data_IF_815931719476
#
_entry.id   IF_815931719476
#
_cell.length_a   1.000
_cell.length_b   1.000
_cell.length_c   1.000
_cell.angle_alpha   90.00
_cell.angle_beta   90.00
_cell.angle_gamma   90.00
#
_symmetry.space_group_name_H-M   'P 1'
#
loop_
_entity.id
_entity.type
_entity.pdbx_description
1 polymer ?
#
# COMPACT_ATOMS: atom_id res chain seq x y z
N UNK A 1 -77.52 -23.71 -32.31
CA UNK A 1 -76.71 -23.90 -31.24
C UNK A 1 -75.51 -24.08 -31.66
N UNK A 2 -74.37 -22.94 -30.74
CA UNK A 2 -73.07 -22.98 -31.05
C UNK A 2 -72.16 -22.59 -29.92
N UNK A 3 -71.94 -23.91 -29.56
CA UNK A 3 -70.97 -23.54 -28.08
C UNK A 3 -69.85 -22.76 -28.49
N UNK A 4 -69.25 -21.45 -27.32
CA UNK A 4 -68.26 -20.57 -27.77
C UNK A 4 -67.19 -21.44 -26.81
N UNK A 5 -65.91 -22.17 -27.00
CA UNK A 5 -64.60 -22.09 -26.03
C UNK A 5 -64.09 -20.74 -25.24
N UNK A 6 -63.82 -20.66 -24.20
CA UNK A 6 -63.07 -19.40 -24.15
C UNK A 6 -61.43 -20.18 -24.42
N UNK A 7 -60.64 -18.90 -24.77
CA UNK A 7 -59.20 -19.10 -25.09
C UNK A 7 -58.67 -18.50 -23.82
N UNK A 8 -57.51 -19.58 -23.32
CA UNK A 8 -56.67 -19.42 -22.41
C UNK A 8 -55.79 -18.67 -22.69
N UNK A 9 -55.38 -17.63 -22.00
CA UNK A 9 -54.49 -16.67 -22.41
C UNK A 9 -53.03 -16.99 -21.64
N UNK A 10 -51.96 -17.40 -22.41
CA UNK A 10 -50.78 -18.38 -22.25
C UNK A 10 -50.17 -16.90 -21.09
N UNK A 11 -50.07 -16.48 -20.09
CA UNK A 11 -49.34 -15.45 -19.10
C UNK A 11 -48.17 -16.33 -19.34
N UNK A 12 -47.16 -15.72 -19.97
CA UNK A 12 -45.42 -15.87 -20.57
C UNK A 12 -44.82 -15.43 -19.40
N UNK A 13 -44.12 -16.69 -18.52
CA UNK A 13 -43.25 -15.95 -17.29
C UNK A 13 -42.20 -15.26 -17.80
N UNK A 14 -42.03 -14.09 -17.11
CA UNK A 14 -40.89 -13.17 -16.99
C UNK A 14 -39.87 -13.44 -16.79
N UNK A 15 -39.12 -14.03 -17.86
CA UNK A 15 -37.39 -13.64 -17.37
C UNK A 15 -37.28 -13.06 -16.41
N UNK A 16 -36.52 -13.51 -15.22
CA UNK A 16 -35.85 -12.76 -14.21
C UNK A 16 -34.69 -12.15 -14.68
N UNK A 17 -34.64 -10.99 -15.30
CA UNK A 17 -33.49 -9.94 -15.45
C UNK A 17 -32.74 -10.02 -13.48
N UNK A 18 -32.15 -10.84 -14.14
CA UNK A 18 -30.71 -10.79 -12.97
C UNK A 18 -29.98 -9.43 -13.13
N UNK A 19 -30.13 -8.88 -11.79
CA UNK A 19 -29.81 -7.14 -11.64
C UNK A 19 -28.04 -7.26 -12.60
N UNK A 20 -28.40 -6.59 -13.18
CA UNK A 20 -26.89 -6.34 -14.17
C UNK A 20 -25.59 -6.39 -12.48
N UNK A 21 -24.40 -6.52 -12.76
CA UNK A 21 -24.23 -6.24 -11.60
C UNK A 21 -23.00 -5.03 -11.35
N UNK A 22 -23.46 -4.01 -10.72
CA UNK A 22 -22.62 -2.64 -10.71
C UNK A 22 -21.32 -2.72 -10.23
N UNK A 23 -20.58 -2.11 -11.34
CA UNK A 23 -18.93 -1.97 -11.58
C UNK A 23 -18.53 -1.07 -10.89
N UNK A 24 -16.95 -1.41 -10.53
CA UNK A 24 -16.39 -0.73 -9.32
C UNK A 24 -15.70 0.29 -10.80
N UNK A 25 -14.54 0.97 -10.37
CA UNK A 25 -13.74 1.99 -10.91
C UNK A 25 -12.93 1.21 -11.68
N UNK A 26 -12.56 0.10 -11.81
CA UNK A 26 -11.66 -0.90 -12.69
C UNK A 26 -12.83 -1.42 -13.60
N UNK A 27 -13.87 -1.53 -13.81
CA UNK A 27 -14.84 -2.32 -14.57
C UNK A 27 -15.06 -3.52 -14.23
N UNK A 28 -15.05 -4.16 -12.96
CA UNK A 28 -15.25 -5.29 -12.81
C UNK A 28 -16.48 -5.10 -11.66
N UNK A 29 -17.02 -5.81 -11.45
CA UNK A 29 -18.66 -6.58 -10.47
C UNK A 29 -17.56 -5.56 -9.28
N UNK A 30 -18.71 -4.63 -8.79
CA UNK A 30 -18.31 -4.08 -7.09
C UNK A 30 -18.24 -5.65 -5.97
N UNK A 31 -17.02 -5.66 -5.47
CA UNK A 31 -16.97 -6.57 -4.69
C UNK A 31 -17.31 -5.88 -3.22
N UNK A 32 -18.11 -6.26 -2.19
CA UNK A 32 -18.21 -6.19 -0.98
C UNK A 32 -17.02 -6.56 -0.20
N UNK A 33 -15.97 -5.71 0.55
CA UNK A 33 -15.02 -6.16 0.78
C UNK A 33 -15.42 -5.85 2.38
N UNK A 34 -15.46 -7.26 3.34
CA UNK A 34 -15.91 -6.90 4.73
C UNK A 34 -15.07 -5.82 5.59
N UNK A 35 -15.18 -5.27 6.66
CA UNK A 35 -13.84 -4.29 7.38
C UNK A 35 -13.53 -5.53 8.20
N UNK A 36 -12.07 -5.51 8.12
CA UNK A 36 -11.06 -6.04 8.71
C UNK A 36 -11.69 -6.21 10.77
N UNK A 37 -11.90 -7.95 10.78
CA UNK A 37 -12.39 -7.95 12.30
C UNK A 37 -11.27 -7.22 13.46
N UNK A 38 -12.06 -6.99 14.80
CA UNK A 38 -10.96 -7.04 15.68
C UNK A 38 -10.16 -7.55 16.01
N UNK A 39 -8.70 -7.94 16.47
CA UNK A 39 -8.09 -8.45 17.11
C UNK A 39 -7.81 -9.18 18.32
N UNK A 40 -8.02 -9.98 18.75
CA UNK A 40 -8.04 -10.68 20.02
C UNK A 40 -6.57 -10.55 20.71
N UNK A 41 -5.43 -10.62 19.95
CA UNK A 41 -3.95 -10.66 20.00
C UNK A 41 -3.36 -9.60 18.83
N UNK A 42 -2.21 -8.61 19.33
CA UNK A 42 -1.51 -8.05 18.24
C UNK A 42 -0.45 -9.03 18.39
N UNK A 43 0.17 -9.03 16.80
CA UNK A 43 1.72 -9.47 16.44
C UNK A 43 1.48 -10.68 16.07
N UNK A 44 2.57 -11.70 15.57
CA UNK A 44 3.58 -11.01 15.34
C UNK A 44 3.42 -10.21 14.01
N UNK A 45 4.01 -9.04 13.78
CA UNK A 45 3.86 -8.33 12.51
C UNK A 45 4.19 -8.54 11.13
N UNK A 46 3.17 -8.61 10.00
CA UNK A 46 3.36 -8.47 8.44
C UNK A 46 4.15 -7.39 8.18
N UNK A 47 5.00 -7.48 7.60
CA UNK A 47 5.97 -6.44 6.81
C UNK A 47 5.71 -6.43 5.47
N UNK A 48 5.23 -4.91 4.94
CA UNK A 48 4.55 -4.83 3.41
C UNK A 48 5.95 -3.86 3.24
N UNK A 49 6.02 -4.15 2.00
CA UNK A 49 6.82 -2.46 1.35
C UNK A 49 5.90 -2.22 0.32
N UNK A 50 5.80 -0.68 0.21
CA UNK A 50 5.12 -0.04 -1.11
C UNK A 50 6.17 0.61 -1.48
N UNK A 51 6.39 -0.03 -2.97
CA UNK A 51 7.41 0.29 -4.02
C UNK A 51 7.18 0.20 -5.56
N UNK A 52 7.85 1.81 -6.21
CA UNK A 52 7.66 1.42 -7.36
C UNK A 52 8.89 2.48 -7.82
N UNK A 53 9.79 2.18 -8.78
CA UNK A 53 10.73 3.16 -9.24
C UNK A 53 10.56 4.28 -9.58
N UNK A 54 9.25 5.04 -10.17
CA UNK A 54 8.84 5.79 -10.63
C UNK A 54 8.18 6.87 -9.40
N UNK A 55 9.08 8.18 -9.54
CA UNK A 55 8.29 8.70 -8.19
C UNK A 55 7.37 9.20 -8.47
N UNK A 56 6.43 10.25 -7.66
CA UNK A 56 5.37 10.59 -7.58
C UNK A 56 4.25 10.05 -7.98
N UNK A 57 3.99 8.72 -7.68
CA UNK A 57 2.84 7.84 -7.83
C UNK A 57 2.36 7.42 -6.94
N UNK A 58 2.33 8.17 -5.73
CA UNK A 58 1.70 8.36 -4.06
C UNK A 58 2.30 7.04 -4.06
N UNK A 59 3.52 6.67 -3.77
CA UNK A 59 3.86 5.74 -2.80
C UNK A 59 3.93 6.12 -1.24
N UNK A 60 4.73 7.49 -0.61
CA UNK A 60 4.64 8.02 0.40
C UNK A 60 2.82 8.47 1.54
N UNK A 61 2.36 8.70 0.31
CA UNK A 61 1.01 8.97 0.68
C UNK A 61 0.20 7.94 0.61
N UNK A 62 0.18 6.75 -0.20
CA UNK A 62 -0.21 5.74 0.80
C UNK A 62 -0.25 5.04 1.57
N UNK A 63 1.22 5.12 1.62
CA UNK A 63 1.77 4.48 2.77
C UNK A 63 1.14 5.27 3.79
N UNK A 64 1.54 6.76 4.78
CA UNK A 64 0.89 7.63 5.23
C UNK A 64 -0.57 6.97 6.12
N UNK A 65 -1.67 6.87 4.60
CA UNK A 65 -2.86 6.72 4.61
C UNK A 65 -3.46 5.03 4.84
N UNK A 66 -2.89 4.32 4.20
CA UNK A 66 -2.74 2.92 4.60
C UNK A 66 -2.80 2.69 5.93
N UNK A 67 -1.42 2.89 6.45
CA UNK A 67 -1.21 3.39 7.91
C UNK A 67 -2.31 3.56 8.87
N UNK A 68 -2.56 4.48 8.53
CA UNK A 68 -3.64 5.43 9.57
C UNK A 68 -5.35 4.70 9.35
N UNK A 69 -5.46 4.00 8.14
CA UNK A 69 -6.65 3.54 8.17
C UNK A 69 -6.93 2.31 8.75
N UNK A 70 -5.32 1.40 8.50
CA UNK A 70 -5.44 0.05 9.23
C UNK A 70 -5.21 0.75 11.22
N UNK A 71 -4.67 1.64 11.45
CA UNK A 71 -5.16 2.24 13.06
C UNK A 71 -6.58 2.22 13.09
N UNK A 72 -7.56 2.48 12.50
CA UNK A 72 -9.20 2.92 12.29
C UNK A 72 -9.24 1.26 12.54
N UNK A 73 -8.82 0.70 12.03
CA UNK A 73 -9.46 -1.05 12.46
C UNK A 73 -8.72 -1.20 13.53
N UNK A 74 -8.11 -0.68 14.25
CA UNK A 74 -7.76 -1.29 15.86
C UNK A 74 -6.01 -2.24 15.57
N UNK A 75 -5.64 -2.12 14.50
CA UNK A 75 -4.24 -2.18 14.22
C UNK A 75 -3.44 -1.61 14.69
N UNK A 76 -1.95 -2.33 15.41
CA UNK A 76 -0.91 -1.19 15.56
C UNK A 76 0.22 -1.45 14.69
N UNK A 77 0.36 0.19 13.83
CA UNK A 77 1.21 -0.05 12.60
C UNK A 77 2.62 0.86 13.40
N UNK A 78 3.05 -0.03 12.25
CA UNK A 78 4.89 0.51 12.34
C UNK A 78 4.61 1.06 11.04
N UNK A 79 5.16 2.66 10.70
CA UNK A 79 5.72 2.96 9.23
C UNK A 79 7.35 2.71 9.32
N UNK A 80 7.94 2.42 8.16
CA UNK A 80 9.27 2.87 7.71
C UNK A 80 9.55 3.99 6.80
N UNK A 81 10.66 4.72 7.45
CA UNK A 81 10.26 5.55 5.93
C UNK A 81 11.56 5.52 5.62
N UNK A 82 11.83 4.67 4.31
CA UNK A 82 13.37 4.71 3.28
C UNK A 82 13.43 5.25 2.09
N UNK A 83 13.25 6.43 2.48
CA UNK A 83 13.10 7.47 1.49
C UNK A 83 14.30 8.33 2.07
N UNK A 84 15.59 8.75 1.53
CA UNK A 84 16.30 9.94 1.96
C UNK A 84 15.84 11.19 2.03
N UNK A 85 14.21 11.50 1.15
CA UNK A 85 13.70 12.53 1.47
C UNK A 85 12.98 12.92 2.36
N UNK A 86 12.90 11.99 3.25
CA UNK A 86 12.35 12.35 4.48
C UNK A 86 10.48 12.50 4.31
N UNK A 87 10.07 12.26 3.27
CA UNK A 87 8.60 12.42 3.21
C UNK A 87 7.74 12.16 3.67
N UNK A 88 8.02 10.82 4.09
CA UNK A 88 6.76 9.96 4.93
C UNK A 88 6.73 10.87 6.42
N UNK A 89 8.12 11.15 7.11
CA UNK A 89 8.39 11.84 8.09
C UNK A 89 8.16 12.87 8.08
N UNK A 90 8.10 14.21 7.45
CA UNK A 90 7.65 15.39 7.42
C UNK A 90 5.78 15.05 6.89
N UNK A 91 5.24 14.30 6.46
CA UNK A 91 4.01 13.93 6.22
C UNK A 91 3.35 13.71 7.34
N UNK A 92 4.02 13.07 8.44
CA UNK A 92 3.42 13.05 9.87
C UNK A 92 3.81 13.93 10.91
N UNK A 93 4.40 14.81 10.56
CA UNK A 93 4.62 15.82 10.84
C UNK A 93 5.99 15.54 12.19
N UNK A 94 6.69 14.74 12.14
CA UNK A 94 8.19 14.20 12.12
C UNK A 94 9.20 15.60 11.92
N UNK A 95 9.84 16.27 12.87
CA UNK A 95 11.04 17.30 11.86
C UNK A 95 12.17 16.95 12.18
N UNK A 96 11.91 15.36 11.01
CA UNK A 96 13.42 14.65 10.61
C UNK A 96 14.52 15.11 10.73
N UNK A 97 14.63 16.26 10.42
CA UNK A 97 16.31 16.87 10.04
C UNK A 97 16.94 17.17 10.93
N UNK A 98 16.22 17.05 12.39
CA UNK A 98 16.86 17.71 13.72
C UNK A 98 17.19 15.72 14.52
N UNK A 99 16.44 15.32 13.82
CA UNK A 99 16.89 13.83 14.55
C UNK A 99 18.16 13.22 14.79
N UNK A 100 18.60 12.95 15.47
CA UNK A 100 19.91 12.08 16.19
C UNK A 100 19.52 10.86 15.86
N UNK A 101 18.64 10.23 15.61
CA UNK A 101 18.76 8.55 15.05
C UNK A 101 17.68 8.60 14.04
N UNK A 102 17.72 7.88 12.98
CA UNK A 102 17.12 7.48 12.18
C UNK A 102 16.99 6.16 11.61
N UNK A 103 16.28 5.73 10.61
CA UNK A 103 16.69 4.63 9.68
C UNK A 103 17.96 3.95 9.17
N UNK A 104 18.63 5.45 8.97
CA UNK A 104 20.09 5.10 8.44
C UNK A 104 20.85 4.98 9.59
N UNK A 105 20.79 5.14 11.06
CA UNK A 105 21.72 4.33 12.10
C UNK A 105 21.58 2.81 12.24
N UNK A 106 19.79 2.72 11.97
CA UNK A 106 19.45 1.26 12.14
C UNK A 106 20.08 0.55 10.86
N UNK A 107 20.50 0.88 9.91
CA UNK A 107 21.07 0.33 8.82
C UNK A 107 22.73 -0.32 9.10
N UNK A 108 23.35 0.77 9.28
CA UNK A 108 24.35 0.99 9.30
C UNK A 108 25.52 0.36 11.02
N UNK A 109 24.89 0.79 12.13
CA UNK A 109 25.26 0.40 13.33
C UNK A 109 24.53 -0.69 13.69
N UNK A 110 24.56 -2.13 13.79
CA UNK A 110 24.30 -2.60 14.91
C UNK A 110 23.86 -2.48 16.19
N UNK A 111 24.57 -1.48 16.83
CA UNK A 111 24.16 -1.03 18.20
C UNK A 111 22.77 -0.32 18.19
N UNK A 112 22.53 0.15 17.42
CA UNK A 112 21.36 1.00 17.33
C UNK A 112 20.54 0.34 17.95
N UNK A 113 19.45 1.08 18.72
CA UNK A 113 17.91 0.49 18.90
C UNK A 113 17.12 1.02 18.33
N UNK A 114 16.29 -0.42 17.87
CA UNK A 114 14.71 0.21 16.62
C UNK A 114 14.32 0.93 18.14
N UNK A 115 14.04 0.93 19.66
CA UNK A 115 12.83 1.52 20.31
C UNK A 115 13.57 3.09 20.55
N UNK A 116 14.47 3.20 20.38
CA UNK A 116 15.17 4.35 20.32
C UNK A 116 14.81 5.49 18.79
N UNK A 117 14.82 4.85 18.00
CA UNK A 117 14.71 5.27 17.15
C UNK A 117 12.71 5.23 16.40
N UNK A 118 11.78 4.75 17.00
CA UNK A 118 10.90 4.60 16.95
C UNK A 118 10.43 6.34 17.19
N UNK A 119 9.50 6.53 16.83
CA UNK A 119 8.72 7.92 17.23
C UNK A 119 7.14 8.24 17.09
N UNK A 120 6.52 8.64 18.60
CA UNK A 120 4.94 8.16 17.98
C UNK A 120 4.12 9.81 16.94
N UNK A 121 3.26 9.06 16.70
CA UNK A 121 2.38 10.10 15.51
C UNK A 121 1.63 10.50 16.57
N UNK A 122 0.62 11.69 15.43
CA UNK A 122 -0.28 11.83 16.08
C UNK A 122 -1.67 10.92 15.82
N UNK A 123 -1.42 10.00 15.19
CA UNK A 123 -2.65 9.08 14.91
C UNK A 123 -2.30 8.01 16.45
N UNK A 124 -3.25 7.43 16.93
CA UNK A 124 -3.16 6.50 18.27
C UNK A 124 -3.06 5.11 16.94
N UNK A 125 -1.25 4.31 17.70
CA UNK A 125 -2.13 2.99 16.76
C UNK A 125 -0.86 3.22 15.69
N UNK A 126 -0.37 4.40 15.42
CA UNK A 126 0.27 4.23 14.50
C UNK A 126 1.63 5.10 14.75
N UNK A 127 2.88 4.48 14.72
CA UNK A 127 4.48 4.71 14.67
C UNK A 127 5.10 4.97 13.85
N UNK A 128 6.19 6.00 14.11
CA UNK A 128 7.09 6.06 12.55
C UNK A 128 8.66 5.64 12.98
N UNK A 129 9.39 4.41 12.28
CA UNK A 129 10.80 5.54 11.89
C UNK A 129 11.38 6.05 10.69
N UNK A 130 11.74 7.49 11.40
CA UNK A 130 11.90 8.16 10.68
C UNK A 130 13.32 8.16 9.51
N UNK A 131 13.26 9.00 8.76
CA UNK A 131 14.42 8.81 7.11
C UNK A 131 14.53 10.50 7.70
N UNK A 132 15.93 10.97 6.74
CA UNK A 132 16.80 12.16 6.73
C UNK A 132 17.58 11.75 5.87
N UNK A 133 18.22 12.96 4.93
CA UNK A 133 19.21 12.58 3.95
C UNK A 133 20.64 11.92 4.25
N UNK A 134 20.86 11.45 5.16
CA UNK A 134 21.72 10.66 5.93
C UNK A 134 21.65 9.44 5.79
N UNK A 135 20.63 8.93 4.98
CA UNK A 135 20.25 7.58 4.52
C UNK A 135 20.54 7.44 3.23
N UNK A 136 21.41 8.68 2.46
CA UNK A 136 21.71 8.53 1.32
C UNK A 136 22.82 7.99 0.90
N UNK A 137 24.07 7.98 2.69
CA UNK A 137 24.73 7.56 2.58
C UNK A 137 24.88 6.30 2.97
N UNK A 138 24.00 5.20 3.24
CA UNK A 138 23.62 4.04 3.30
C UNK A 138 24.03 2.81 2.36
N UNK A 139 23.68 3.43 1.02
CA UNK A 139 23.69 2.29 0.06
C UNK A 139 25.27 2.33 -0.27
N UNK A 140 25.85 3.31 0.14
CA UNK A 140 27.72 3.67 0.29
C UNK A 140 28.10 2.69 1.27
N UNK A 141 28.15 2.83 2.43
CA UNK A 141 28.42 2.42 3.79
C UNK A 141 28.34 1.22 3.59
N UNK A 142 27.28 0.30 2.99
CA UNK A 142 26.91 -1.20 3.64
C UNK A 142 27.50 -2.39 1.93
N UNK A 143 28.04 -1.07 1.50
CA UNK A 143 28.77 -2.09 0.00
C UNK A 143 29.52 -3.09 0.06
N UNK A 144 30.55 -2.86 1.26
CA UNK A 144 31.14 -4.46 1.77
C UNK A 144 30.75 -4.91 2.60
N UNK A 145 29.38 -4.69 3.11
CA UNK A 145 28.61 -5.26 4.45
C UNK A 145 28.16 -6.84 4.16
N UNK A 146 28.55 -7.96 5.32
CA UNK A 146 28.21 -9.04 4.77
C UNK A 146 26.57 -9.44 4.78
N UNK A 147 25.54 -9.67 4.17
CA UNK A 147 24.52 -9.67 4.54
C UNK A 147 23.98 -8.10 4.41
N UNK A 148 23.81 -7.82 3.64
CA UNK A 148 23.59 -5.95 3.48
C UNK A 148 22.32 -5.90 3.26
N UNK A 149 21.86 -7.16 2.45
CA UNK A 149 20.78 -7.05 1.80
C UNK A 149 19.27 -7.36 2.94
N UNK A 150 20.12 -7.63 4.31
CA UNK A 150 19.24 -8.31 5.36
C UNK A 150 18.95 -6.96 6.59
N UNK A 151 19.77 -6.12 6.65
CA UNK A 151 20.14 -5.15 7.71
C UNK A 151 18.66 -4.77 8.12
N UNK A 152 17.88 -4.03 7.35
CA UNK A 152 16.47 -3.82 7.83
C UNK A 152 15.94 -4.66 8.33
N UNK A 153 15.94 -5.88 7.94
CA UNK A 153 15.11 -6.74 8.74
C UNK A 153 15.69 -7.16 9.91
N UNK A 154 17.06 -7.17 10.10
CA UNK A 154 17.81 -7.36 11.20
C UNK A 154 17.15 -6.36 12.51
N UNK A 155 17.41 -5.39 11.78
CA UNK A 155 16.82 -3.87 12.89
C UNK A 155 14.73 -4.14 13.13
N UNK A 156 14.87 -4.86 12.59
CA UNK A 156 13.13 -4.51 12.76
C UNK A 156 12.75 -5.90 13.44
N UNK A 157 13.42 -6.95 13.51
CA UNK A 157 13.51 -8.32 14.42
C UNK A 157 12.82 -7.97 16.17
N UNK A 158 13.14 -7.01 16.83
CA UNK A 158 13.04 -6.41 17.92
C UNK A 158 11.58 -6.37 18.02
N UNK A 159 10.67 -5.43 17.32
CA UNK A 159 9.29 -4.93 17.34
C UNK A 159 8.45 -6.00 16.78
N UNK A 160 8.94 -7.04 16.51
CA UNK A 160 7.82 -8.02 15.52
C UNK A 160 6.66 -8.43 15.98
N UNK A 161 7.00 -8.45 17.82
CA UNK A 161 6.26 -9.30 18.29
C UNK A 161 5.15 -7.61 19.07
N UNK A 162 4.86 -6.18 18.60
CA UNK A 162 4.84 -5.08 19.16
C UNK A 162 3.48 -4.95 18.54
N UNK A 163 4.06 -4.69 16.72
CA UNK A 163 2.87 -4.54 15.87
C UNK A 163 2.27 -5.67 15.11
N UNK A 164 1.07 -5.61 14.01
CA UNK A 164 0.62 -6.20 13.59
C UNK A 164 0.62 -6.18 12.16
N UNK A 165 1.12 -4.89 11.83
CA UNK A 165 1.75 -4.48 10.35
C UNK A 165 3.03 -3.43 10.69
N UNK A 166 4.07 -3.90 9.38
CA UNK A 166 5.11 -2.42 9.49
C UNK A 166 5.51 -2.38 7.68
N UNK A 167 5.01 -1.36 7.71
CA UNK A 167 4.96 -0.80 5.98
C UNK A 167 6.07 -0.08 6.02
N UNK A 168 6.81 -0.34 4.80
CA UNK A 168 8.01 0.31 4.25
C UNK A 168 7.54 1.03 2.97
N UNK A 169 8.21 2.73 3.53
CA UNK A 169 7.91 3.57 1.97
C UNK A 169 9.08 3.67 1.52
N UNK A 170 9.14 2.72 0.59
CA UNK A 170 10.29 2.61 -0.75
C UNK A 170 10.79 4.08 -1.22
N UNK A 171 12.27 4.37 -1.36
CA UNK A 171 12.67 5.13 -2.64
C UNK A 171 12.21 5.40 -3.98
N UNK A 172 12.14 5.82 -5.10
CA UNK A 172 11.92 5.76 -6.11
C UNK A 172 13.18 5.05 -7.38
N UNK A 173 13.58 3.72 -6.60
CA UNK A 173 14.73 3.49 -7.02
C UNK A 173 15.03 1.67 -6.41
N UNK A 174 15.90 1.06 -7.27
CA UNK A 174 15.66 -0.29 -7.73
C UNK A 174 16.88 -0.86 -6.58
N UNK A 175 17.61 0.25 -5.98
CA UNK A 175 18.88 -0.25 -5.31
C UNK A 175 19.05 -1.08 -3.93
N UNK A 176 19.80 -0.90 -3.49
CA UNK A 176 20.06 -1.67 -1.98
C UNK A 176 18.86 -1.19 -0.87
N UNK A 177 18.83 -0.24 -0.88
CA UNK A 177 17.51 0.02 -0.29
C UNK A 177 16.14 -0.68 -0.08
N UNK A 178 15.70 -0.52 -1.71
CA UNK A 178 14.67 -1.37 -1.86
C UNK A 178 14.55 -3.39 -1.78
N UNK A 179 15.84 -3.32 -2.01
CA UNK A 179 16.30 -4.81 -2.02
C UNK A 179 16.24 -4.69 -0.17
N UNK A 180 16.37 -4.29 0.69
CA UNK A 180 16.62 -4.36 2.11
C UNK A 180 15.20 -4.73 2.68
N UNK A 181 14.29 -3.43 1.64
CA UNK A 181 13.10 -4.14 1.92
C UNK A 181 12.40 -5.19 1.70
N UNK A 182 12.38 -5.29 0.71
CA UNK A 182 11.97 -6.59 -0.09
C UNK A 182 12.57 -7.90 0.71
N UNK A 183 13.56 -7.66 0.88
CA UNK A 183 14.45 -9.13 1.78
C UNK A 183 13.43 -9.03 2.85
N UNK A 184 12.87 -8.26 3.54
CA UNK A 184 12.02 -8.77 4.83
C UNK A 184 10.65 -8.61 4.84
N UNK A 185 9.92 -8.53 3.79
CA UNK A 185 8.80 -8.43 3.56
C UNK A 185 8.11 -9.75 3.24
N UNK A 186 6.78 -9.82 3.58
CA UNK A 186 5.94 -11.01 3.58
C UNK A 186 5.79 -10.26 2.27
N UNK A 187 4.66 -9.49 1.90
CA UNK A 187 4.21 -8.57 0.70
C UNK A 187 4.95 -7.59 0.09
N UNK A 188 4.11 -6.92 -1.03
CA UNK A 188 4.68 -6.03 -1.92
C UNK A 188 3.50 -5.16 -2.32
N UNK A 189 2.84 -3.97 -2.09
CA UNK A 189 1.73 -3.18 -2.78
C UNK A 189 2.46 -2.45 -3.50
N UNK A 190 2.48 -2.19 -4.67
CA UNK A 190 3.02 -1.44 -5.78
C UNK A 190 1.77 -0.28 -6.63
N UNK A 191 2.06 0.75 -5.47
CA UNK A 191 1.17 2.10 -6.12
C UNK A 191 1.42 2.22 -7.62
N UNK A 192 0.93 2.88 -8.50
CA UNK A 192 0.97 3.44 -9.87
C UNK A 192 -0.36 4.42 -10.54
N UNK A 193 -0.29 5.40 -11.35
CA UNK A 193 -0.67 6.20 -12.46
C UNK A 193 -0.62 5.39 -13.49
N UNK A 194 -2.36 5.77 -13.81
CA UNK A 194 -2.24 4.94 -15.00
C UNK A 194 -2.10 5.87 -16.28
N UNK A 195 -0.55 5.94 -16.61
CA UNK A 195 -0.34 6.51 -17.73
C UNK A 195 1.15 5.88 -18.80
N UNK A 196 0.90 6.21 -19.74
CA UNK A 196 1.80 4.97 -21.02
C UNK A 196 2.75 4.51 -20.57
N UNK A 197 3.64 4.98 -20.10
CA UNK A 197 4.62 4.43 -19.66
C UNK A 197 4.94 3.44 -18.11
N UNK A 198 3.88 3.28 -17.63
CA UNK A 198 3.37 2.54 -16.16
C UNK A 198 3.66 1.37 -16.44
N UNK A 199 3.38 0.37 -17.53
CA UNK A 199 3.41 -0.77 -17.64
C UNK A 199 4.85 -1.58 -17.88
N UNK A 200 5.75 -0.44 -18.36
CA UNK A 200 7.29 -0.96 -18.83
C UNK A 200 7.73 -0.65 -16.86
N UNK A 201 7.51 0.01 -16.04
CA UNK A 201 7.75 0.47 -14.80
C UNK A 201 7.43 -1.05 -14.05
N UNK A 202 6.19 -1.22 -14.30
CA UNK A 202 5.79 -2.66 -13.41
C UNK A 202 6.46 -3.68 -13.62
N UNK A 203 6.73 -3.95 -15.29
CA UNK A 203 7.39 -5.18 -15.57
C UNK A 203 8.88 -5.55 -15.13
N UNK A 204 9.65 -4.38 -14.67
CA UNK A 204 10.47 -3.57 -14.17
C UNK A 204 11.19 -4.24 -12.88
N UNK A 205 9.78 -3.99 -12.24
CA UNK A 205 9.69 -3.80 -10.72
C UNK A 205 9.16 -5.53 -10.51
N UNK A 206 8.36 -6.27 -10.82
CA UNK A 206 8.08 -7.31 -10.72
C UNK A 206 9.21 -8.55 -11.24
N UNK A 207 10.18 -8.41 -12.61
CA UNK A 207 11.14 -8.65 -12.50
C UNK A 207 12.45 -8.77 -11.01
N UNK A 208 12.23 -7.64 -10.55
CA UNK A 208 13.14 -7.56 -9.36
C UNK A 208 12.64 -8.05 -7.93
N UNK A 209 11.14 -8.25 -7.73
CA UNK A 209 10.50 -8.73 -6.85
C UNK A 209 10.95 -10.39 -7.25
N UNK A 210 10.17 -10.94 -8.23
CA UNK A 210 11.01 -12.46 -8.65
C UNK A 210 12.30 -12.62 -8.03
N UNK A 211 13.54 -11.79 -8.66
CA UNK A 211 14.93 -12.24 -8.10
C UNK A 211 15.14 -12.14 -6.89
N UNK A 212 13.84 -10.97 -5.92
CA UNK A 212 14.33 -11.19 -4.25
C UNK A 212 13.97 -12.21 -3.79
N UNK A 213 12.66 -12.59 -4.80
CA UNK A 213 11.81 -13.70 -3.89
C UNK A 213 12.53 -15.03 -4.38
N UNK A 214 13.36 -15.79 -5.33
CA UNK A 214 14.06 -16.10 -5.71
C UNK A 214 15.39 -16.83 -5.33
N UNK A 215 16.37 -15.71 -4.47
CA UNK A 215 17.59 -15.87 -3.34
C UNK A 215 17.81 -15.09 -2.17
N UNK A 216 16.69 -14.18 -1.85
CA UNK A 216 16.87 -13.81 -0.70
C UNK A 216 15.55 -13.79 0.53
N UNK A 217 14.06 -14.27 -0.29
CA UNK A 217 13.25 -14.10 0.39
C UNK A 217 12.31 -14.74 -0.14
N UNK A 218 11.70 -16.44 -0.09
CA UNK A 218 11.14 -17.03 -0.91
C UNK A 218 9.66 -16.81 -0.56
N UNK A 219 9.12 -15.91 0.66
CA UNK A 219 7.63 -15.44 0.98
C UNK A 219 7.38 -14.59 0.34
N UNK A 220 8.19 -13.67 -0.02
CA UNK A 220 7.64 -11.96 -1.10
C UNK A 220 6.62 -12.70 -2.09
N UNK A 221 6.36 -12.01 -1.75
CA UNK A 221 4.69 -12.00 -2.52
C UNK A 221 4.08 -11.11 -2.87
N UNK A 222 3.60 -10.54 -4.75
CA UNK A 222 3.18 -9.27 -4.65
C UNK A 222 1.80 -9.51 -4.47
N UNK A 223 1.33 -8.62 -3.14
CA UNK A 223 -0.24 -8.50 -2.31
C UNK A 223 -1.17 -7.59 -3.63
N UNK A 224 -0.86 -6.48 -4.51
CA UNK A 224 -1.24 -5.89 -5.71
C UNK A 224 -0.45 -5.04 -6.19
N UNK A 225 -1.51 -4.09 -6.89
CA UNK A 225 -1.28 -3.28 -7.89
C UNK A 225 -2.66 -2.22 -7.46
N UNK A 226 -1.59 -0.93 -6.61
CA UNK A 226 -2.60 -0.05 -6.41
C UNK A 226 -3.04 1.00 -7.59
N UNK A 227 -4.15 1.55 -8.39
CA UNK A 227 -4.11 2.24 -8.77
C UNK A 227 -4.63 3.97 -8.20
N UNK A 228 -4.06 4.73 -8.33
CA UNK A 228 -3.51 6.19 -7.17
C UNK A 228 -3.74 7.14 -8.84
N UNK A 229 -4.27 7.59 -8.11
CA UNK A 229 -4.54 9.32 -8.46
C UNK A 229 -5.03 9.26 -10.18
N UNK A 230 -6.49 8.33 -9.79
CA UNK A 230 -6.93 7.70 -11.00
C UNK A 230 -7.92 9.12 -11.33
N UNK A 231 -8.20 9.45 -12.81
CA UNK A 231 -9.12 10.22 -13.18
C UNK A 231 -9.76 9.76 -14.06
N UNK A 232 -11.39 9.14 -13.96
CA UNK A 232 -12.25 8.14 -14.66
C UNK A 232 -12.38 8.84 -16.02
N UNK A 233 -12.47 10.78 -16.08
CA UNK A 233 -12.89 11.58 -17.22
C UNK A 233 -12.43 11.51 -18.58
N UNK A 234 -10.83 11.34 -18.19
CA UNK A 234 -9.71 10.99 -19.62
C UNK A 234 -9.81 9.34 -19.91
N UNK A 235 -10.04 9.43 -21.07
CA UNK A 235 -10.06 8.10 -21.82
C UNK A 235 -8.48 7.24 -21.88
N UNK A 236 -7.39 8.01 -21.79
CA UNK A 236 -6.34 7.35 -21.52
C UNK A 236 -6.03 6.61 -20.09
N UNK A 237 -6.72 7.29 -19.58
CA UNK A 237 -6.73 6.67 -17.98
C UNK A 237 -7.42 5.38 -17.61
N UNK A 238 -8.62 5.34 -18.46
CA UNK A 238 -8.96 3.77 -18.83
C UNK A 238 -8.42 2.87 -19.36
N UNK A 239 -8.30 3.34 -20.75
CA UNK A 239 -7.63 2.46 -21.78
C UNK A 239 -5.72 1.81 -20.90
N UNK A 240 -5.53 2.76 -20.42
CA UNK A 240 -4.45 1.81 -19.48
C UNK A 240 -4.89 1.07 -18.29
N UNK A 241 -6.05 1.73 -17.43
CA UNK A 241 -6.48 0.78 -16.42
C UNK A 241 -6.98 -0.66 -16.95
N UNK A 242 -7.77 -0.63 -18.17
CA UNK A 242 -8.48 -2.03 -19.04
C UNK A 242 -7.28 -2.96 -19.13
N UNK A 243 -5.74 -1.95 -19.82
CA UNK A 243 -4.46 -2.78 -19.80
C UNK A 243 -3.86 -3.99 -18.69
N UNK A 244 -3.55 -2.54 -17.77
CA UNK A 244 -3.14 -3.27 -16.77
C UNK A 244 -4.12 -4.62 -15.71
N UNK A 245 -5.63 -4.48 -16.09
CA UNK A 245 -6.37 -5.66 -15.75
C UNK A 245 -6.16 -6.53 -16.84
N UNK A 246 -5.98 -6.13 -18.05
CA UNK A 246 -5.64 -7.66 -18.72
C UNK A 246 -4.48 -8.29 -17.83
N UNK A 247 -3.88 -7.57 -17.94
CA UNK A 247 -2.76 -8.51 -17.81
C UNK A 247 -2.09 -9.00 -16.53
N UNK A 248 -2.41 -7.79 -15.30
CA UNK A 248 -2.27 -8.67 -13.71
C UNK A 248 -3.73 -9.28 -13.31
N UNK A 249 -4.61 -8.90 -14.03
CA UNK A 249 -5.88 -9.46 -13.42
C UNK A 249 -6.01 -9.55 -12.05
N UNK A 250 -6.39 -10.10 -11.03
CA UNK A 250 -6.77 -10.47 -9.52
C UNK A 250 -5.51 -10.02 -8.98
N UNK A 251 -4.40 -9.58 -9.41
CA UNK A 251 -3.20 -8.77 -8.86
C UNK A 251 -3.80 -7.23 -8.51
N UNK A 252 -4.45 -6.42 -9.80
CA UNK A 252 -4.62 -5.38 -9.38
C UNK A 252 -6.14 -5.60 -8.33
N UNK A 253 -5.73 -4.00 -7.21
CA UNK A 253 -6.83 -3.58 -6.28
C UNK A 253 -8.21 -3.43 -6.99
N UNK A 254 -9.05 -3.70 -6.32
CA UNK A 254 -10.59 -3.08 -6.63
C UNK A 254 -10.79 -1.94 -6.11
N UNK A 255 -10.01 -1.60 -4.83
CA UNK A 255 -9.57 -0.53 -4.32
C UNK A 255 -8.88 0.92 -5.25
N UNK A 256 -9.10 1.53 -5.77
CA UNK A 256 -8.75 2.36 -6.45
C UNK A 256 -8.49 4.35 -6.08
N UNK A 257 -7.71 4.46 -5.79
CA UNK A 257 -7.44 6.06 -5.07
C UNK A 257 -7.19 7.12 -6.57
N UNK A 258 -8.48 7.87 -6.55
CA UNK A 258 -8.92 9.16 -7.24
C UNK A 258 -7.98 10.34 -7.03
N UNK A 259 -7.89 10.92 -7.94
CA UNK A 259 -7.31 12.27 -8.04
C UNK A 259 -7.89 13.25 -7.17
N UNK A 260 -7.24 13.61 -5.84
CA UNK A 260 -7.85 14.77 -5.40
C UNK A 260 -6.39 16.06 -4.46
N UNK A 261 -7.13 17.07 -4.89
CA UNK A 261 -6.55 18.04 -4.39
C UNK A 261 -6.13 18.14 -2.91
N UNK A 262 -6.95 16.92 -2.25
CA UNK A 262 -6.76 17.13 -0.60
C UNK A 262 -5.53 16.29 -0.21
N UNK A 263 -4.66 15.88 -1.30
CA UNK A 263 -3.28 14.93 -0.76
C UNK A 263 -2.34 16.31 -0.47
N UNK A 264 -2.20 16.85 -1.09
CA UNK A 264 -1.39 18.06 -0.82
C UNK A 264 -1.57 18.90 0.54
N UNK A 265 -3.06 19.11 0.57
CA UNK A 265 -3.13 20.07 2.23
C UNK A 265 -2.86 18.83 3.56
N UNK A 266 -3.32 17.95 2.98
CA UNK A 266 -2.61 16.72 4.40
C UNK A 266 -1.51 16.99 4.36
N UNK A 267 -0.32 16.76 3.20
CA UNK A 267 0.83 17.18 3.45
C UNK A 267 1.40 18.22 4.16
N UNK A 268 0.80 19.10 4.14
CA UNK A 268 1.30 20.51 4.84
C UNK A 268 0.90 20.45 6.25
N UNK A 269 -0.24 19.83 6.56
CA UNK A 269 -0.81 19.63 7.78
C UNK A 269 -0.40 18.85 8.57
N UNK A 270 0.68 17.66 8.45
CA UNK A 270 1.27 16.30 8.71
C UNK A 270 0.20 15.68 9.33
N UNK A 271 -1.01 15.20 8.70
CA UNK A 271 -1.56 14.82 8.83
C UNK A 271 -2.67 13.64 7.83
N UNK A 272 -2.66 12.27 8.16
CA UNK A 272 -3.17 11.20 7.01
C UNK A 272 -4.73 11.96 6.95
N UNK A 273 -5.20 11.53 5.59
CA UNK A 273 -6.35 11.98 5.34
C UNK A 273 -7.85 11.96 6.32
N UNK A 274 -7.54 10.40 6.79
CA UNK A 274 -8.76 9.68 7.71
C UNK A 274 -8.54 10.43 8.74
N UNK A 275 -8.09 11.40 8.92
CA UNK A 275 -7.99 12.47 10.39
C UNK A 275 -8.57 13.85 9.61
N UNK A 276 -7.58 14.37 8.88
CA UNK A 276 -8.21 15.96 8.16
C UNK A 276 -9.46 16.20 7.71
N UNK A 277 -9.74 14.95 6.71
CA UNK A 277 -11.33 14.47 6.35
C UNK A 277 -11.52 13.72 6.36
N UNK A 278 -12.27 12.83 7.74
CA UNK A 278 -12.21 11.52 7.23
C UNK A 278 -13.95 11.00 6.64
N UNK A 279 -14.72 12.13 6.30
CA UNK A 279 -15.67 11.98 5.78
C UNK A 279 -15.71 11.89 4.13
N UNK A 280 -14.20 12.46 3.45
CA UNK A 280 -13.93 12.75 2.36
C UNK A 280 -14.28 11.17 1.71
N UNK A 281 -14.04 11.19 0.22
CA UNK A 281 -14.20 10.28 -0.68
C UNK A 281 -12.75 9.13 -0.55
N UNK A 282 -11.91 10.21 -0.45
CA UNK A 282 -10.11 9.82 -0.76
C UNK A 282 -10.06 9.24 0.67
N UNK A 283 -10.62 9.19 1.85
CA UNK A 283 -10.46 8.26 3.38
C UNK A 283 -11.08 7.16 3.30
N UNK A 284 -12.42 7.35 2.52
CA UNK A 284 -13.25 5.88 2.09
C UNK A 284 -12.32 4.97 1.50
N UNK A 285 -11.17 5.56 0.20
CA UNK A 285 -10.95 4.50 -0.63
C UNK A 285 -9.76 4.13 -0.02
N UNK A 286 -8.58 5.06 0.42
CA UNK A 286 -8.05 4.53 1.84
C UNK A 286 -8.19 3.04 2.79
N UNK A 287 -9.96 3.20 3.41
CA UNK A 287 -10.04 2.50 4.20
C UNK A 287 -10.93 1.08 3.73
N UNK A 288 -11.23 1.02 2.05
CA UNK A 288 -11.26 0.13 1.16
C UNK A 288 -9.78 -0.47 0.88
N UNK A 289 -9.06 0.37 0.87
CA UNK A 289 -7.77 -0.83 0.56
C UNK A 289 -7.05 -1.11 2.13
N UNK A 290 -7.20 -0.21 3.03
CA UNK A 290 -6.75 -1.15 4.07
C UNK A 290 -7.52 -2.58 4.33
N UNK A 291 -8.92 -2.55 3.95
CA UNK A 291 -10.01 -4.01 4.22
C UNK A 291 -9.36 -5.42 3.15
N UNK A 292 -9.07 -4.60 1.83
CA UNK A 292 -8.53 -5.46 0.84
C UNK A 292 -7.60 -6.21 0.84
N UNK A 293 -6.32 -5.35 1.76
CA UNK A 293 -4.93 -5.85 1.75
C UNK A 293 -4.90 -6.82 3.19
N UNK A 294 -6.17 -6.54 3.92
CA UNK A 294 -6.28 -7.32 5.02
C UNK A 294 -6.55 -8.61 4.74
N UNK A 295 -7.85 -8.93 3.90
CA UNK A 295 -8.43 -9.94 3.24
C UNK A 295 -7.11 -10.81 2.14
N UNK A 296 -6.67 -9.79 1.28
CA UNK A 296 -5.64 -10.35 0.65
C UNK A 296 -4.61 -11.53 1.20
N UNK A 297 -4.06 -10.77 2.35
CA UNK A 297 -2.66 -11.40 3.82
C UNK A 297 -3.87 -12.30 4.24
N UNK A 298 -4.77 -12.98 4.35
CA UNK A 298 -5.67 -13.99 5.45
C UNK A 298 -5.94 -15.17 4.55
N UNK A 299 -5.30 -14.60 2.90
CA UNK A 299 -5.40 -16.05 2.17
C UNK A 299 -4.49 -16.98 2.13
#
# INVERSE_FOLDING_TARGET
>A
MVASSPHESDKGGGLFDDPTPELGLTGRPRRQIPEPPQLDRHGPATIVSMCNQKGGVGKTTSTINLGAALAEYGRRVLLVDLDPQGALSAGLGIPHDELDLTVFNLLVDPSTSILETIHRTAVSGLDLVPANIDLSAAEIQLVNEVGREQCLGRALRPVMGEYDYIIIDCQPSLGLLTVNALACSQGVIIPMECEYFSLRGLALLTDTVDKVRDRLNFNLEIIGILVTMFDRRTLHAREVMERVIEVFGDQVFDSVITRTVRFPETSVAGEPITTWAPTSEAAEQYRGVASEMVERLSK
#
